data_IF_694812965828
#
_entry.id   IF_694812965828
#
_cell.length_a   1.000
_cell.length_b   1.000
_cell.length_c   1.000
_cell.angle_alpha   90.00
_cell.angle_beta   90.00
_cell.angle_gamma   90.00
#
_symmetry.space_group_name_H-M   'P 1'
#
loop_
_entity.id
_entity.type
_entity.pdbx_description
1 polymer ?
#
# COMPACT_ATOMS: atom_id res chain seq x y z
N UNK A 1 19.23 -8.77 13.77
CA UNK A 1 17.88 -8.16 14.23
C UNK A 1 17.64 -9.10 15.52
N UNK A 2 16.86 -8.11 16.88
CA UNK A 2 16.40 -8.74 18.14
C UNK A 2 14.98 -9.51 18.50
N UNK A 3 14.76 -8.79 17.46
CA UNK A 3 13.16 -9.30 17.24
C UNK A 3 13.35 -11.11 16.23
N UNK A 4 12.77 -11.85 17.26
CA UNK A 4 12.15 -13.34 16.50
C UNK A 4 11.11 -12.84 15.19
N UNK A 5 10.02 -12.49 15.73
CA UNK A 5 8.97 -12.21 14.61
C UNK A 5 9.92 -11.76 13.47
N UNK A 6 10.48 -10.50 13.58
CA UNK A 6 11.16 -9.62 12.56
C UNK A 6 11.83 -10.68 11.52
N UNK A 7 12.84 -11.64 12.42
CA UNK A 7 13.54 -12.12 11.57
C UNK A 7 13.01 -13.08 10.68
N UNK A 8 11.61 -14.39 11.18
CA UNK A 8 10.96 -14.81 10.74
C UNK A 8 10.44 -14.23 9.28
N UNK A 9 9.60 -13.13 9.42
CA UNK A 9 8.71 -12.60 8.69
C UNK A 9 10.24 -12.05 7.45
N UNK A 10 11.52 -11.98 7.75
CA UNK A 10 12.30 -11.50 6.85
C UNK A 10 12.97 -12.60 6.08
N UNK A 11 12.96 -13.56 6.85
CA UNK A 11 12.95 -15.03 5.41
C UNK A 11 12.31 -15.44 4.79
N UNK A 12 10.76 -15.41 5.69
CA UNK A 12 9.48 -15.84 4.68
C UNK A 12 9.52 -14.62 3.45
N UNK A 13 9.58 -13.75 3.84
CA UNK A 13 10.04 -12.58 2.80
C UNK A 13 10.83 -12.81 1.76
N UNK A 14 11.88 -13.19 2.09
CA UNK A 14 13.26 -13.74 1.14
C UNK A 14 12.71 -14.43 0.09
N UNK A 15 12.25 -15.78 0.74
CA UNK A 15 11.79 -17.07 0.02
C UNK A 15 10.65 -16.60 -0.94
N UNK A 16 9.87 -15.82 -0.33
CA UNK A 16 8.62 -15.23 -1.35
C UNK A 16 9.58 -14.65 -2.77
N UNK A 17 10.08 -13.44 -2.37
CA UNK A 17 10.67 -12.68 -3.54
C UNK A 17 11.38 -13.65 -4.27
N UNK A 18 12.16 -14.67 -3.73
CA UNK A 18 12.76 -15.77 -4.39
C UNK A 18 12.49 -16.82 -5.70
N UNK A 19 11.02 -17.07 -5.17
CA UNK A 19 9.91 -17.87 -5.97
C UNK A 19 9.59 -16.91 -7.07
N UNK A 20 8.99 -15.66 -6.56
CA UNK A 20 8.53 -15.03 -7.58
C UNK A 20 9.44 -14.43 -8.77
N UNK A 21 11.06 -14.39 -8.58
CA UNK A 21 11.83 -13.68 -9.58
C UNK A 21 12.04 -14.99 -10.57
N UNK A 22 12.03 -16.39 -9.95
CA UNK A 22 12.22 -17.32 -10.54
C UNK A 22 10.88 -18.03 -11.66
N UNK A 23 9.92 -17.41 -11.39
CA UNK A 23 8.62 -17.40 -12.07
C UNK A 23 8.78 -15.88 -13.26
N UNK A 24 9.13 -14.80 -13.54
CA UNK A 24 9.62 -14.14 -14.20
C UNK A 24 10.53 -14.75 -15.28
N UNK A 25 11.88 -15.07 -14.77
CA UNK A 25 12.87 -15.46 -14.97
C UNK A 25 12.44 -17.06 -16.22
N UNK A 26 11.21 -17.58 -15.44
CA UNK A 26 10.52 -18.74 -16.62
C UNK A 26 9.74 -18.32 -17.75
N UNK A 27 9.26 -16.92 -17.16
CA UNK A 27 8.09 -16.58 -18.34
C UNK A 27 9.11 -15.52 -19.91
N UNK A 28 10.43 -14.93 -18.94
CA UNK A 28 11.65 -14.08 -19.51
C UNK A 28 11.75 -15.28 -20.78
N UNK A 29 12.30 -16.68 -20.37
CA UNK A 29 12.42 -17.51 -21.31
C UNK A 29 11.44 -18.08 -22.69
N UNK A 30 10.37 -17.63 -21.93
CA UNK A 30 9.27 -18.13 -22.77
C UNK A 30 8.70 -16.77 -23.32
N UNK A 31 9.39 -15.63 -23.86
CA UNK A 31 9.00 -14.22 -24.73
C UNK A 31 8.11 -13.31 -23.91
N UNK A 32 7.82 -14.34 -22.56
CA UNK A 32 6.89 -13.32 -21.76
C UNK A 32 7.42 -12.39 -20.87
N UNK A 33 7.53 -10.87 -21.52
CA UNK A 33 8.23 -10.13 -19.53
C UNK A 33 7.00 -10.04 -18.62
N UNK A 34 7.52 -9.90 -17.27
CA UNK A 34 6.71 -10.08 -15.90
C UNK A 34 7.24 -8.89 -15.40
N UNK A 35 6.79 -7.70 -15.04
CA UNK A 35 7.07 -6.12 -14.16
C UNK A 35 7.24 -7.37 -12.76
N UNK A 36 8.17 -6.80 -11.89
CA UNK A 36 8.20 -7.20 -11.19
C UNK A 36 7.47 -6.16 -9.98
N UNK A 37 6.88 -5.17 -10.16
CA UNK A 37 5.98 -4.73 -9.17
C UNK A 37 4.74 -3.73 -10.02
N UNK A 38 3.77 -3.36 -9.63
CA UNK A 38 2.57 -2.84 -10.08
C UNK A 38 2.15 -1.65 -9.14
N UNK A 39 1.61 -0.75 -9.14
CA UNK A 39 0.53 0.21 -8.73
C UNK A 39 -0.74 0.24 -9.27
N UNK A 40 -1.58 0.01 -8.31
CA UNK A 40 -2.73 0.11 -8.02
C UNK A 40 -3.67 1.02 -7.79
N UNK A 41 -4.33 2.10 -8.06
CA UNK A 41 -5.14 2.68 -7.56
C UNK A 41 -6.61 2.33 -7.26
N UNK A 42 -6.36 1.91 -5.50
CA UNK A 42 -7.75 1.27 -5.48
C UNK A 42 -8.67 2.07 -4.74
N UNK A 43 -8.76 3.27 -4.60
CA UNK A 43 -9.42 4.66 -4.21
C UNK A 43 -9.41 5.73 -4.34
N UNK A 44 -11.17 6.07 -5.50
CA UNK A 44 -11.29 7.49 -5.85
C UNK A 44 -11.77 8.82 -4.93
N UNK A 45 -11.37 8.14 -3.45
CA UNK A 45 -11.92 9.08 -2.62
C UNK A 45 -10.79 9.29 -1.90
N UNK A 46 -10.51 10.77 -0.98
CA UNK A 46 -9.68 11.18 -0.22
C UNK A 46 -9.80 12.25 0.98
N UNK A 47 -9.57 12.32 2.08
CA UNK A 47 -9.90 12.84 3.14
C UNK A 47 -9.19 13.83 2.98
N UNK A 48 -8.05 14.18 2.32
CA UNK A 48 -7.28 15.51 1.78
C UNK A 48 -7.53 16.32 0.89
N UNK A 49 -7.31 17.69 0.89
CA UNK A 49 -7.06 18.11 -0.38
C UNK A 49 -5.62 19.14 -0.55
N UNK A 50 -4.70 17.88 -0.45
CA UNK A 50 -3.07 18.84 -0.72
C UNK A 50 -3.08 19.38 -2.07
N UNK A 51 -2.10 20.25 -2.00
CA UNK A 51 -1.66 21.31 -3.27
C UNK A 51 -1.10 20.17 -3.70
N UNK A 52 -1.20 20.43 -5.21
CA UNK A 52 -0.38 19.87 -6.29
C UNK A 52 -0.98 18.01 -6.50
N UNK A 53 -1.62 17.60 -5.63
CA UNK A 53 -2.01 16.58 -5.37
C UNK A 53 -2.12 15.50 -7.32
N UNK A 54 -1.64 15.04 -7.68
CA UNK A 54 -1.82 14.00 -8.91
C UNK A 54 -2.89 13.18 -9.16
N UNK A 55 -3.77 13.14 -7.86
CA UNK A 55 -4.75 12.10 -8.22
C UNK A 55 -6.11 12.54 -8.23
N UNK A 56 -5.98 13.94 -7.68
CA UNK A 56 -7.04 15.26 -8.32
C UNK A 56 -6.99 15.39 -9.68
N UNK A 57 -5.37 15.97 -9.89
CA UNK A 57 -5.10 16.60 -11.19
C UNK A 57 -5.38 15.88 -12.07
N UNK A 58 -5.54 14.42 -12.38
CA UNK A 58 -5.41 13.57 -13.05
C UNK A 58 -6.90 13.09 -13.04
N UNK A 59 -7.46 13.37 -12.74
CA UNK A 59 -9.34 12.95 -12.54
C UNK A 59 -9.33 11.80 -11.24
N UNK A 60 -8.10 11.32 -10.62
CA UNK A 60 -8.57 10.11 -10.42
C UNK A 60 -9.39 10.23 -9.10
N UNK A 61 -9.77 11.03 -7.97
CA UNK A 61 -10.17 11.82 -7.44
C UNK A 61 -11.71 12.70 -7.82
N UNK A 62 -12.02 12.49 -8.85
CA UNK A 62 -13.23 13.14 -9.44
C UNK A 62 -14.39 11.47 -9.19
N UNK A 63 -15.26 12.37 -8.95
CA UNK A 63 -17.00 11.44 -8.86
C UNK A 63 -17.10 11.17 -10.22
N UNK A 64 -16.44 9.78 -10.40
CA UNK A 64 -16.37 8.94 -11.63
C UNK A 64 -17.75 7.86 -11.65
N UNK A 65 -18.63 8.08 -13.15
CA UNK A 65 -19.80 7.75 -13.22
C UNK A 65 -19.44 5.90 -13.41
N UNK A 66 -18.17 5.25 -13.52
CA UNK A 66 -17.48 4.12 -13.35
C UNK A 66 -17.65 3.81 -12.30
N UNK A 67 -18.20 2.39 -11.73
CA UNK A 67 -18.40 1.68 -10.97
C UNK A 67 -16.95 1.31 -10.78
N UNK A 68 -16.76 1.50 -9.55
CA UNK A 68 -15.38 1.05 -8.30
C UNK A 68 -15.37 -0.50 -8.45
N UNK A 69 -14.14 -1.34 -8.35
CA UNK A 69 -13.98 -2.53 -8.38
C UNK A 69 -13.90 -3.03 -7.04
N UNK A 70 -14.95 -4.01 -6.95
CA UNK A 70 -15.32 -5.15 -5.59
C UNK A 70 -13.93 -4.96 -5.00
N UNK A 71 -13.55 -5.75 -3.36
CA UNK A 71 -12.59 -6.22 -2.73
C UNK A 71 -12.69 -7.72 -3.75
N UNK A 72 -13.13 -8.39 -3.81
CA UNK A 72 -13.46 -9.69 -4.44
C UNK A 72 -12.45 -9.78 -5.61
N UNK A 73 -12.81 -8.86 -6.74
CA UNK A 73 -12.15 -8.14 -7.97
C UNK A 73 -10.59 -8.00 -7.98
N UNK A 74 -10.68 -7.35 -6.71
CA UNK A 74 -9.28 -6.99 -6.58
C UNK A 74 -8.63 -7.77 -5.98
N UNK A 75 -8.89 -8.68 -4.77
CA UNK A 75 -8.57 -9.85 -4.14
C UNK A 75 -7.83 -10.99 -5.95
N UNK A 76 -8.63 -11.23 -6.49
CA UNK A 76 -8.21 -12.03 -7.85
C UNK A 76 -7.56 -11.39 -8.54
N UNK A 77 -7.43 -9.97 -8.90
CA UNK A 77 -5.93 -9.30 -9.53
C UNK A 77 -4.61 -9.90 -8.89
N UNK A 78 -4.97 -9.33 -7.46
CA UNK A 78 -3.63 -9.70 -6.49
C UNK A 78 -3.28 -11.31 -6.86
N UNK A 79 -4.32 -12.30 -6.43
CA UNK A 79 -3.89 -13.23 -6.89
C UNK A 79 -3.56 -13.87 -8.24
N UNK A 80 -3.94 -13.35 -8.90
CA UNK A 80 -3.53 -13.33 -10.23
C UNK A 80 -1.70 -12.80 -10.62
N UNK A 81 -1.86 -11.82 -10.39
CA UNK A 81 -0.80 -10.84 -9.80
C UNK A 81 0.65 -11.79 -9.53
N UNK A 82 0.69 -12.15 -8.36
CA UNK A 82 1.38 -13.53 -8.02
C UNK A 82 1.45 -14.82 -8.40
N UNK A 83 -0.03 -14.98 -8.89
CA UNK A 83 0.34 -16.19 -9.24
C UNK A 83 1.66 -16.04 -10.59
N UNK A 84 1.59 -14.86 -11.36
CA UNK A 84 2.78 -14.82 -12.63
C UNK A 84 4.39 -14.54 -12.00
N UNK A 85 4.29 -13.83 -10.63
CA UNK A 85 5.34 -13.65 -10.06
C UNK A 85 5.55 -12.27 -10.16
N UNK A 86 4.78 -11.09 -9.93
CA UNK A 86 4.58 -9.85 -9.91
C UNK A 86 4.76 -9.68 -8.14
N UNK A 87 5.93 -8.81 -7.47
CA UNK A 87 6.60 -9.09 -5.97
C UNK A 87 6.07 -8.46 -5.06
N UNK A 88 5.75 -7.10 -5.37
CA UNK A 88 5.35 -5.70 -5.06
C UNK A 88 3.75 -5.00 -5.88
N UNK A 89 3.05 -4.78 -5.54
CA UNK A 89 1.68 -3.98 -5.23
C UNK A 89 1.59 -2.74 -4.85
N UNK A 90 2.22 -1.50 -5.06
CA UNK A 90 1.83 -0.06 -4.33
C UNK A 90 0.44 0.08 -4.41
N UNK A 91 -0.32 0.19 -3.20
CA UNK A 91 -1.92 0.45 -3.14
C UNK A 91 -1.58 2.08 -2.88
N UNK A 92 -2.38 2.80 -4.38
CA UNK A 92 -2.58 4.11 -4.60
C UNK A 92 -3.77 4.55 -4.79
N UNK A 93 -4.00 5.72 -4.92
CA UNK A 93 -5.31 6.42 -5.68
C UNK A 93 -5.37 7.54 -4.74
N UNK A 94 -6.51 7.67 -4.33
CA UNK A 94 -7.24 9.31 -3.46
C UNK A 94 -6.48 8.60 -1.85
N UNK A 95 -7.47 8.06 -0.96
CA UNK A 95 -6.72 7.64 0.57
C UNK A 95 -6.38 6.17 0.02
N UNK A 96 -5.90 5.45 0.18
CA UNK A 96 -6.01 3.90 0.42
C UNK A 96 -6.95 3.33 1.42
N UNK A 97 -6.50 3.69 2.56
CA UNK A 97 -7.15 3.44 3.76
C UNK A 97 -8.84 3.52 3.88
N UNK A 98 -9.25 4.58 3.07
CA UNK A 98 -10.80 4.58 2.99
C UNK A 98 -11.66 2.86 2.68
N UNK A 99 -10.69 2.79 1.20
CA UNK A 99 -11.22 1.38 1.09
C UNK A 99 -10.19 -0.02 2.15
N UNK A 100 -11.15 0.23 3.32
CA UNK A 100 -10.14 -0.92 4.44
C UNK A 100 -10.72 -2.45 3.33
N UNK A 101 -11.78 -2.49 2.50
CA UNK A 101 -12.44 -4.10 2.10
C UNK A 101 -11.02 -4.71 1.35
N UNK A 102 -10.68 -3.59 0.51
CA UNK A 102 -9.41 -4.15 -0.85
C UNK A 102 -8.21 -4.18 0.21
N UNK A 103 -8.15 -3.71 1.81
CA UNK A 103 -6.81 -4.02 1.78
C UNK A 103 -6.89 -4.84 2.59
N UNK A 104 -8.68 -5.62 3.09
CA UNK A 104 -8.42 -6.75 3.81
C UNK A 104 -8.27 -8.19 2.94
N UNK A 105 -8.52 -7.78 1.37
CA UNK A 105 -8.32 -8.34 0.49
C UNK A 105 -6.94 -8.55 0.14
N UNK A 106 -6.34 -7.62 0.37
CA UNK A 106 -4.83 -7.81 -0.13
C UNK A 106 -4.05 -8.43 0.86
N UNK A 107 -4.88 -8.19 2.11
CA UNK A 107 -3.92 -9.17 3.20
C UNK A 107 -4.37 -10.68 3.35
N UNK A 108 -4.83 -11.17 2.39
CA UNK A 108 -5.27 -12.65 2.22
C UNK A 108 -3.79 -13.38 0.95
N UNK A 109 -2.83 -11.93 0.38
CA UNK A 109 -2.89 -12.82 -0.68
C UNK A 109 -0.92 -12.36 -0.30
N UNK A 110 -0.78 -13.49 0.26
CA UNK A 110 0.72 -13.60 1.31
C UNK A 110 1.89 -13.65 0.41
N UNK A 111 1.97 -13.76 -0.84
CA UNK A 111 2.80 -14.09 -1.81
C UNK A 111 3.53 -12.55 -2.25
N UNK A 112 2.63 -11.77 -2.03
CA UNK A 112 3.23 -10.56 -2.44
C UNK A 112 3.36 -9.35 -1.12
N UNK A 113 4.12 -8.32 -1.33
CA UNK A 113 4.46 -7.39 -0.79
C UNK A 113 3.18 -6.18 -1.00
N UNK A 114 2.51 -5.65 -0.07
CA UNK A 114 1.57 -4.03 -0.99
C UNK A 114 2.25 -3.14 0.37
N UNK A 115 3.39 -2.01 -0.44
CA UNK A 115 3.54 -0.81 0.32
C UNK A 115 1.70 -0.11 0.03
N UNK A 116 1.09 0.49 0.71
CA UNK A 116 0.30 1.16 0.88
C UNK A 116 0.45 2.55 1.08
N UNK A 117 0.65 3.42 0.13
CA UNK A 117 0.94 4.99 0.12
C UNK A 117 -0.45 5.65 0.52
N UNK A 118 0.39 6.15 1.98
CA UNK A 118 -0.89 6.40 3.02
C UNK A 118 -1.12 8.11 3.23
N UNK A 119 -1.86 8.90 3.53
CA UNK A 119 -1.19 10.49 4.34
C UNK A 119 -1.48 9.99 5.94
N UNK A 120 -1.51 8.86 6.42
CA UNK A 120 -1.56 8.51 7.80
C UNK A 120 -2.97 8.62 8.78
N UNK A 121 -3.86 9.58 7.93
CA UNK A 121 -4.57 10.47 9.00
C UNK A 121 -5.78 9.22 9.57
N UNK A 122 -5.78 8.14 8.79
CA UNK A 122 -6.66 7.08 9.50
C UNK A 122 -6.30 5.86 9.92
N UNK A 123 -4.76 6.04 10.44
CA UNK A 123 -4.58 4.99 11.24
C UNK A 123 -4.77 5.43 12.67
N UNK A 124 -5.73 4.56 12.92
CA UNK A 124 -6.31 4.52 14.49
C UNK A 124 -5.54 3.52 14.96
N UNK A 125 -5.64 2.90 15.90
CA UNK A 125 -5.32 1.86 16.93
C UNK A 125 -5.72 0.44 16.49
N UNK A 126 -6.98 0.01 15.70
CA UNK A 126 -7.45 -1.18 14.83
C UNK A 126 -6.71 -1.18 13.39
N UNK A 127 -6.14 -0.16 13.07
CA UNK A 127 -5.49 0.05 11.75
C UNK A 127 -3.46 -0.23 11.38
N UNK A 128 -3.64 0.15 13.11
CA UNK A 128 -2.29 -0.05 13.14
C UNK A 128 -2.32 -1.40 13.74
N UNK A 129 -2.94 -2.08 14.44
CA UNK A 129 -3.01 -3.57 14.53
C UNK A 129 -3.15 -4.48 13.64
N UNK A 130 -3.61 -3.74 12.71
CA UNK A 130 -4.29 -4.52 10.97
C UNK A 130 -2.83 -4.51 10.36
N UNK A 131 -2.50 -3.57 10.52
CA UNK A 131 -0.50 -3.63 9.94
C UNK A 131 0.53 -4.80 9.98
N UNK A 132 0.59 -4.86 12.04
CA UNK A 132 1.34 -5.46 12.71
C UNK A 132 0.64 -7.06 12.28
N UNK A 133 -0.32 -7.25 12.33
CA UNK A 133 -0.80 -8.56 12.13
C UNK A 133 -0.77 -8.90 10.12
N UNK A 134 -0.34 -8.28 9.42
CA UNK A 134 -0.04 -8.40 7.99
C UNK A 134 0.45 -7.90 7.82
N UNK A 135 2.29 -7.68 8.17
CA UNK A 135 3.50 -6.96 8.02
C UNK A 135 3.77 -7.35 6.18
N UNK A 136 3.32 -7.86 5.37
CA UNK A 136 3.50 -7.80 4.27
C UNK A 136 2.81 -6.42 3.32
N UNK A 137 1.73 -6.02 4.33
CA UNK A 137 0.92 -4.92 4.22
C UNK A 137 1.53 -3.40 4.73
N UNK A 138 2.76 -2.81 3.87
CA UNK A 138 3.60 -1.84 4.79
C UNK A 138 3.14 -0.74 4.27
N UNK A 139 2.91 0.66 5.33
CA UNK A 139 2.04 1.65 5.27
C UNK A 139 3.00 2.92 5.21
N UNK A 140 3.11 3.17 3.96
CA UNK A 140 4.01 4.25 3.66
C UNK A 140 3.49 5.64 3.68
N UNK A 141 4.37 5.96 4.70
CA UNK A 141 3.33 7.76 5.16
C UNK A 141 3.84 9.01 4.47
N UNK A 142 3.09 9.54 4.40
CA UNK A 142 3.66 10.61 3.08
C UNK A 142 3.17 11.72 4.11
N UNK A 143 4.70 12.68 4.07
CA UNK A 143 5.28 13.69 4.66
C UNK A 143 6.35 14.61 3.51
N UNK A 144 6.16 15.86 4.09
CA UNK A 144 6.69 16.86 3.41
C UNK A 144 7.86 17.52 3.64
N UNK A 145 8.72 16.82 4.66
CA UNK A 145 9.78 17.44 5.41
C UNK A 145 9.03 17.84 7.16
N UNK A 146 9.45 19.44 7.65
CA UNK A 146 9.35 19.97 8.62
C UNK A 146 7.64 20.74 8.54
N UNK A 147 6.69 20.63 9.82
CA UNK A 147 5.94 21.07 9.70
C UNK A 147 5.33 22.06 8.98
N UNK A 148 6.30 23.09 8.39
CA UNK A 148 5.79 24.31 7.36
C UNK A 148 5.85 23.99 6.14
N UNK A 149 6.42 23.44 5.05
CA UNK A 149 5.97 22.25 4.18
C UNK A 149 5.14 21.19 3.79
N UNK A 150 4.81 20.70 5.53
CA UNK A 150 3.75 19.37 5.06
C UNK A 150 2.23 20.16 5.39
N UNK A 151 2.22 21.26 6.77
CA UNK A 151 0.95 21.38 6.79
C UNK A 151 0.91 22.43 5.43
N UNK A 152 1.24 23.03 4.68
CA UNK A 152 1.33 24.26 3.84
C UNK A 152 0.62 23.11 2.67
N UNK A 153 1.29 22.07 2.14
CA UNK A 153 0.68 21.32 1.36
C UNK A 153 -0.58 20.40 1.42
N UNK A 154 -0.27 19.99 2.58
CA UNK A 154 -1.24 18.84 3.57
C UNK A 154 -2.82 19.49 3.91
N UNK A 155 -2.53 20.69 4.35
CA UNK A 155 -3.47 21.16 5.79
C UNK A 155 -3.13 21.28 6.96
N UNK A 156 -3.50 22.57 7.54
CA UNK A 156 -3.15 22.62 8.98
C UNK A 156 -2.94 21.72 9.53
N UNK A 157 -2.47 21.10 10.62
CA UNK A 157 -2.23 20.66 11.82
C UNK A 157 -2.01 18.62 11.02
N UNK A 158 -1.82 18.38 9.62
CA UNK A 158 -1.12 17.38 9.29
C UNK A 158 -0.12 17.02 9.71
N UNK A 159 1.49 17.56 10.14
CA UNK A 159 2.37 17.35 10.35
C UNK A 159 2.35 16.82 11.78
N UNK A 160 1.70 17.49 12.40
CA UNK A 160 1.73 16.76 14.00
C UNK A 160 0.71 15.17 14.03
N UNK A 161 -0.37 15.26 13.43
CA UNK A 161 -1.29 14.29 13.24
C UNK A 161 -0.37 12.91 12.35
N UNK A 162 0.54 13.27 11.74
CA UNK A 162 1.08 11.89 11.22
C UNK A 162 2.53 11.78 12.51
N UNK A 163 2.97 12.50 12.79
CA UNK A 163 3.94 12.53 13.92
C UNK A 163 3.12 11.65 15.13
N UNK A 164 2.06 11.80 15.55
CA UNK A 164 1.70 10.99 16.38
C UNK A 164 1.01 9.02 15.86
N UNK A 165 0.76 9.54 14.50
CA UNK A 165 0.66 8.10 13.81
C UNK A 165 2.19 7.40 13.46
N UNK A 166 3.33 8.13 13.40
CA UNK A 166 4.60 7.55 13.06
C UNK A 166 5.15 6.71 14.86
N UNK A 167 4.68 7.41 15.75
CA UNK A 167 4.73 7.25 17.28
C UNK A 167 3.90 5.84 17.41
N UNK A 168 2.93 5.77 17.33
CA UNK A 168 1.72 4.72 17.17
C UNK A 168 2.40 3.30 16.84
N UNK A 169 2.91 3.59 15.50
CA UNK A 169 3.53 2.45 14.87
C UNK A 169 4.68 2.20 15.43
N UNK A 170 5.81 2.74 15.57
CA UNK A 170 6.59 2.33 16.44
C UNK A 170 6.73 1.77 17.24
N UNK A 171 5.98 1.65 18.19
CA UNK A 171 5.90 0.76 19.48
C UNK A 171 5.14 -0.67 19.05
N UNK A 172 5.06 -0.48 17.81
CA UNK A 172 4.54 -2.00 17.73
C UNK A 172 5.62 -3.12 16.68
#
# INVERSE_FOLDING_TARGET
>A
LKNPRETAFILKLRDRLVRAMKKRETAEKQGRHIPPFLISSIATECNLHCKGCYARANGICSASEEKALTAEEWQKIFEEAAGIGVSFNLLAGGEPLIRRDVLEAAACVKEMVFPVFTNGLLIDEKTADFFEKNRHLIPVISIEGGKAQTDDRRGEGTYRAVQEVMERLRER
#
